data_IF_991922368113
#
_entry.id   IF_991922368113
#
_cell.length_a   1.000
_cell.length_b   1.000
_cell.length_c   1.000
_cell.angle_alpha   90.00
_cell.angle_beta   90.00
_cell.angle_gamma   90.00
#
_symmetry.space_group_name_H-M   'P 1'
#
loop_
_entity.id
_entity.type
_entity.pdbx_description
1 polymer ?
#
# COMPACT_ATOMS: atom_id res chain seq x y z
N UNK A 1 10.22 -22.08 -0.40
CA UNK A 1 11.45 -20.29 0.46
C UNK A 1 9.49 -19.76 0.46
N UNK A 2 9.20 -19.45 1.74
CA UNK A 2 8.47 -18.11 2.24
C UNK A 2 8.73 -16.81 1.13
N UNK A 3 7.57 -16.37 1.02
CA UNK A 3 8.26 -14.76 0.37
C UNK A 3 8.54 -14.21 1.50
N UNK A 4 9.12 -13.02 1.00
CA UNK A 4 9.82 -11.76 2.00
C UNK A 4 9.95 -10.56 1.59
N UNK A 5 8.69 -9.91 2.94
CA UNK A 5 8.28 -8.57 2.52
C UNK A 5 7.80 -8.15 3.95
N UNK A 6 7.75 -6.76 3.64
CA UNK A 6 7.28 -5.77 5.34
C UNK A 6 6.04 -5.19 4.99
N UNK A 7 5.38 -5.21 5.84
CA UNK A 7 4.72 -3.74 6.04
C UNK A 7 4.58 -2.85 5.03
N UNK A 8 5.51 -2.24 5.19
CA UNK A 8 6.27 -0.87 4.43
C UNK A 8 6.41 -0.83 3.24
N UNK A 9 6.55 -2.13 2.74
CA UNK A 9 7.00 -2.63 1.23
C UNK A 9 5.33 -2.51 0.64
N UNK A 10 4.61 -3.08 1.55
CA UNK A 10 3.15 -3.08 0.91
C UNK A 10 2.82 -1.55 0.55
N UNK A 11 2.88 -0.92 1.69
CA UNK A 11 2.45 0.74 1.96
C UNK A 11 3.27 1.27 0.88
N UNK A 12 4.32 1.34 0.46
CA UNK A 12 5.47 1.92 -1.11
C UNK A 12 4.50 1.69 -1.79
N UNK A 13 4.09 -0.33 -2.07
CA UNK A 13 3.65 -0.85 -3.35
C UNK A 13 2.33 0.28 -3.84
N UNK A 14 1.60 -0.09 -2.86
CA UNK A 14 0.05 0.72 -3.35
C UNK A 14 0.72 2.12 -3.77
N UNK A 15 1.33 3.09 -3.27
CA UNK A 15 2.14 4.17 -3.68
C UNK A 15 2.54 4.61 -5.05
N UNK A 16 3.50 3.35 -5.48
CA UNK A 16 3.86 2.99 -6.85
C UNK A 16 2.68 3.01 -7.78
N UNK A 17 1.69 2.01 -7.42
CA UNK A 17 0.38 1.89 -8.09
C UNK A 17 -0.34 2.71 -8.24
N UNK A 18 -0.46 3.88 -7.41
CA UNK A 18 -1.33 5.22 -7.73
C UNK A 18 -0.47 6.11 -8.75
N UNK A 19 0.74 6.39 -8.07
CA UNK A 19 1.39 7.35 -9.03
C UNK A 19 2.48 6.83 -10.11
N UNK A 20 2.54 5.54 -10.16
CA UNK A 20 3.10 5.24 -11.37
C UNK A 20 4.66 5.84 -11.94
N UNK A 21 5.43 6.49 -10.95
CA UNK A 21 6.40 7.25 -11.02
C UNK A 21 7.28 6.97 -9.71
N UNK A 22 8.84 6.80 -9.79
CA UNK A 22 9.35 6.50 -8.94
C UNK A 22 9.54 7.87 -8.02
N UNK A 23 9.86 9.09 -8.96
CA UNK A 23 10.43 10.10 -8.41
C UNK A 23 8.71 10.88 -7.50
N UNK A 24 7.28 10.82 -7.98
CA UNK A 24 6.42 10.98 -6.84
C UNK A 24 6.05 10.12 -6.30
N UNK A 25 6.32 8.49 -5.95
CA UNK A 25 6.36 8.03 -4.71
C UNK A 25 7.45 8.44 -4.44
N UNK A 26 8.72 8.80 -4.37
CA UNK A 26 9.71 9.21 -3.51
C UNK A 26 8.79 10.54 -2.53
N UNK A 27 7.91 11.26 -3.25
CA UNK A 27 7.51 12.59 -2.43
C UNK A 27 6.35 12.18 -1.85
N UNK A 28 5.92 11.46 -1.84
CA UNK A 28 4.93 10.73 -1.42
C UNK A 28 5.29 10.18 -0.14
N UNK A 29 6.39 9.03 -0.60
CA UNK A 29 6.31 8.59 0.79
C UNK A 29 7.72 9.34 1.74
N UNK A 30 8.43 10.56 1.19
CA UNK A 30 9.65 10.96 2.00
C UNK A 30 11.21 10.34 1.43
N UNK A 31 10.83 9.83 0.39
CA UNK A 31 12.29 9.26 -0.26
C UNK A 31 12.25 9.53 -1.45
N UNK A 32 13.81 9.58 -1.49
CA UNK A 32 14.67 9.58 -2.71
C UNK A 32 14.34 8.65 -3.72
N UNK A 33 13.90 9.08 -5.05
CA UNK A 33 13.81 7.75 -5.94
C UNK A 33 15.05 7.50 -6.14
N UNK A 34 16.21 7.29 -5.73
CA UNK A 34 17.12 5.85 -5.58
C UNK A 34 16.48 4.96 -4.36
N UNK A 35 16.24 5.17 -3.72
CA UNK A 35 15.85 4.42 -2.08
C UNK A 35 14.36 3.90 -2.59
N UNK A 36 13.54 4.42 -3.35
CA UNK A 36 12.26 4.11 -3.97
C UNK A 36 12.49 2.74 -5.06
N UNK A 37 13.70 3.09 -5.57
CA UNK A 37 13.79 2.35 -6.98
C UNK A 37 14.48 1.10 -6.25
N UNK A 38 15.27 1.09 -4.97
CA UNK A 38 15.87 0.18 -4.31
C UNK A 38 14.97 -0.83 -3.67
N UNK A 39 13.94 -0.58 -3.10
CA UNK A 39 13.08 -1.12 -2.49
C UNK A 39 12.34 -1.47 -3.11
N UNK A 40 12.07 -1.30 -4.21
CA UNK A 40 11.31 -2.00 -5.46
C UNK A 40 11.66 -3.46 -5.60
N UNK A 41 13.20 -3.01 -5.79
CA UNK A 41 13.75 -3.85 -6.35
C UNK A 41 13.87 -5.19 -5.33
N UNK A 42 13.80 -4.41 -4.30
CA UNK A 42 14.25 -5.52 -2.69
C UNK A 42 13.15 -6.28 -2.93
N UNK A 43 12.01 -5.76 -2.98
CA UNK A 43 10.66 -6.70 -2.74
C UNK A 43 10.02 -7.54 -3.71
N UNK A 44 10.91 -7.49 -5.33
CA UNK A 44 10.90 -7.98 -6.14
C UNK A 44 11.76 -9.55 -6.12
N UNK A 45 12.49 -9.28 -5.32
CA UNK A 45 13.66 -9.85 -5.21
C UNK A 45 13.14 -10.62 -3.70
N UNK A 46 12.38 -10.74 -3.28
CA UNK A 46 11.62 -11.07 -1.65
C UNK A 46 10.60 -11.91 -2.02
N UNK A 47 9.87 -11.20 -3.28
CA UNK A 47 8.51 -11.92 -3.59
C UNK A 47 8.70 -13.28 -4.78
N UNK A 48 9.97 -12.79 -5.58
CA UNK A 48 10.67 -13.56 -6.91
C UNK A 48 10.06 -13.44 -7.80
N UNK A 49 9.56 -11.96 -8.03
CA UNK A 49 8.53 -11.50 -9.48
C UNK A 49 8.56 -10.55 -9.85
N UNK A 50 8.56 -9.88 -10.89
CA UNK A 50 8.49 -7.87 -11.21
C UNK A 50 7.40 -7.76 -10.85
N UNK A 51 7.11 -6.87 -10.26
CA UNK A 51 5.73 -6.41 -9.90
C UNK A 51 5.37 -5.03 -10.52
N UNK A 52 6.73 -4.08 -11.43
CA UNK A 52 6.59 -3.32 -12.35
C UNK A 52 7.11 -3.46 -13.48
N UNK A 53 6.32 -3.17 -14.66
CA UNK A 53 7.70 -3.03 -16.31
C UNK A 53 7.67 -1.22 -16.23
N UNK A 54 9.26 -0.71 -16.85
CA UNK A 54 9.52 0.38 -17.01
C UNK A 54 8.76 0.56 -18.34
N UNK A 55 8.29 1.65 -18.29
CA UNK A 55 8.39 2.04 -19.99
C UNK A 55 8.60 3.89 -20.01
N UNK A 56 8.48 4.20 -21.20
CA UNK A 56 8.68 5.67 -21.36
C UNK A 56 7.58 6.38 -20.54
N UNK A 57 6.83 5.85 -20.66
CA UNK A 57 5.44 6.68 -20.00
C UNK A 57 5.67 6.46 -18.27
N UNK A 58 6.29 5.84 -17.77
CA UNK A 58 6.77 5.75 -16.29
C UNK A 58 6.61 3.86 -16.10
N UNK A 59 5.69 3.47 -14.91
CA UNK A 59 5.81 2.59 -14.04
C UNK A 59 4.22 1.79 -14.86
N UNK A 60 4.31 0.66 -15.29
CA UNK A 60 3.31 -0.35 -15.38
C UNK A 60 3.30 -1.27 -14.78
N UNK A 61 1.94 -1.56 -13.96
CA UNK A 61 2.17 -3.22 -13.06
C UNK A 61 2.14 -4.50 -14.05
N UNK A 62 2.06 -5.13 -13.28
CA UNK A 62 2.56 -6.24 -13.76
C UNK A 62 1.56 -7.49 -13.45
N UNK A 63 0.49 -8.47 -13.95
CA UNK A 63 0.50 -9.03 -12.96
C UNK A 63 0.02 -9.47 -11.69
N UNK A 64 1.34 -9.42 -11.56
CA UNK A 64 1.91 -9.98 -10.03
C UNK A 64 1.88 -8.83 -9.17
N UNK A 65 1.88 -7.70 -9.87
CA UNK A 65 2.15 -6.20 -8.81
C UNK A 65 0.79 -5.61 -8.73
N UNK A 66 -0.25 -6.17 -9.73
CA UNK A 66 -1.63 -6.10 -9.32
C UNK A 66 -1.97 -7.20 -8.43
N UNK A 67 -2.39 -8.33 -8.41
CA UNK A 67 -2.16 -9.04 -6.97
C UNK A 67 -2.00 -9.20 -5.84
N UNK A 68 -0.45 -8.55 -6.14
CA UNK A 68 0.05 -7.92 -4.75
C UNK A 68 -0.71 -7.17 -4.19
N UNK A 69 -0.87 -5.62 -4.83
CA UNK A 69 -1.32 -4.51 -4.23
C UNK A 69 -3.09 -5.21 -3.94
N UNK A 70 -3.95 -5.81 -4.61
CA UNK A 70 -4.79 -6.10 -4.16
C UNK A 70 -5.23 -6.93 -2.89
N UNK A 71 -3.90 -8.03 -2.62
CA UNK A 71 -3.63 -8.51 -1.36
C UNK A 71 -3.46 -7.60 -0.24
N UNK A 72 -2.84 -6.38 -0.69
CA UNK A 72 -2.13 -5.75 0.60
C UNK A 72 -3.20 -5.07 0.93
N UNK A 73 -4.19 -4.66 0.49
CA UNK A 73 -5.11 -3.24 0.89
C UNK A 73 -6.04 -4.10 2.24
N UNK A 74 -6.41 -5.41 2.40
CA UNK A 74 -6.78 -6.33 3.28
C UNK A 74 -6.16 -6.31 4.85
N UNK A 75 -4.41 -6.45 4.40
CA UNK A 75 -3.70 -6.68 4.94
C UNK A 75 -3.08 -5.68 5.77
N UNK A 76 -2.99 -4.26 5.39
CA UNK A 76 -2.84 -3.11 5.45
C UNK A 76 -4.63 -2.61 6.59
N UNK A 77 -5.08 -3.15 5.93
CA UNK A 77 -6.43 -2.49 6.45
C UNK A 77 -6.19 -3.24 8.47
N UNK A 78 -6.06 -4.46 8.41
CA UNK A 78 -6.28 -5.29 9.64
C UNK A 78 -4.90 -4.99 10.43
N UNK A 79 -3.59 -4.20 9.53
CA UNK A 79 -2.53 -4.20 10.02
C UNK A 79 -3.11 -2.93 11.41
N UNK A 80 -3.55 -1.82 10.38
CA UNK A 80 -4.46 -0.76 11.02
C UNK A 80 -5.22 -0.81 12.38
N UNK A 81 -6.14 -1.83 12.28
CA UNK A 81 -7.04 -2.55 13.24
C UNK A 81 -6.40 -2.95 14.09
N UNK A 82 -5.44 -3.36 14.05
CA UNK A 82 -4.60 -4.17 15.29
C UNK A 82 -3.91 -3.09 15.77
N UNK A 83 -3.38 -1.58 15.01
CA UNK A 83 -2.84 -0.28 16.44
C UNK A 83 -3.97 0.31 16.95
N UNK A 84 -5.08 0.04 15.97
CA UNK A 84 -6.34 1.18 16.76
C UNK A 84 -6.66 -0.02 18.22
N UNK A 85 -6.55 -1.19 18.15
CA UNK A 85 -6.92 -1.92 19.43
C UNK A 85 -5.63 -2.17 20.75
N UNK A 86 -4.71 -1.90 20.23
CA UNK A 86 -3.58 -1.86 20.92
C UNK A 86 -3.39 0.01 21.47
N UNK A 87 -4.11 0.44 20.58
CA UNK A 87 -3.99 2.42 21.11
C UNK A 87 -4.35 2.68 22.29
N UNK A 88 -5.61 2.37 23.01
CA UNK A 88 -6.09 2.27 24.63
C UNK A 88 -4.59 1.87 25.76
N UNK A 89 -3.63 1.52 24.78
CA UNK A 89 -2.70 0.72 25.83
C UNK A 89 -1.59 1.67 25.45
N UNK A 90 -1.51 2.12 24.52
CA UNK A 90 0.03 3.17 23.88
C UNK A 90 -0.44 4.36 24.52
N UNK A 91 1.11 5.12 24.35
CA UNK A 91 1.13 6.49 24.80
C UNK A 91 1.59 7.19 23.43
N UNK A 92 0.96 6.45 22.33
CA UNK A 92 1.63 7.42 21.14
C UNK A 92 0.16 7.40 20.38
N UNK A 93 -0.47 9.02 19.88
CA UNK A 93 -1.35 9.27 19.10
C UNK A 93 -1.37 8.49 17.67
N UNK A 94 -2.76 8.24 17.87
CA UNK A 94 -2.81 7.20 16.47
C UNK A 94 -2.89 8.16 15.65
N UNK A 95 -1.93 7.45 14.25
CA UNK A 95 -1.93 7.80 12.77
C UNK A 95 -2.47 7.26 11.97
N UNK A 96 -4.05 8.35 11.28
CA UNK A 96 -4.84 7.79 10.45
C UNK A 96 -4.52 7.15 9.02
N UNK A 97 -4.76 5.69 8.82
CA UNK A 97 -4.76 5.25 7.69
C UNK A 97 -5.08 6.20 6.16
N UNK A 98 -4.17 6.59 5.46
CA UNK A 98 -4.57 7.16 4.43
C UNK A 98 -4.71 6.13 3.02
N UNK A 99 -5.85 5.91 2.45
CA UNK A 99 -5.40 5.08 1.34
C UNK A 99 -5.66 6.17 0.28
N UNK A 100 -5.21 6.55 -0.56
CA UNK A 100 -4.97 6.91 -2.21
C UNK A 100 -5.73 5.95 -3.29
N UNK A 101 -6.25 6.77 -4.20
CA UNK A 101 -6.43 5.25 -5.69
C UNK A 101 -7.22 6.43 -6.35
N UNK A 102 -6.54 6.26 -8.06
CA UNK A 102 -6.23 6.87 -8.96
C UNK A 102 -6.88 6.38 -10.01
N UNK A 103 -7.11 5.14 -9.71
CA UNK A 103 -7.79 4.31 -11.11
C UNK A 103 -9.03 3.45 -10.45
N UNK A 104 -10.19 3.82 -11.14
CA UNK A 104 -11.84 3.87 -10.95
C UNK A 104 -12.07 2.11 -10.73
N UNK A 105 -11.73 1.31 -10.94
CA UNK A 105 -10.90 -0.31 -10.28
C UNK A 105 -10.73 -0.17 -9.31
N UNK A 106 -9.52 0.26 -8.67
CA UNK A 106 -8.97 0.34 -7.37
C UNK A 106 -10.06 0.83 -6.29
N UNK A 107 -10.47 1.97 -6.78
CA UNK A 107 -11.35 3.26 -6.25
C UNK A 107 -12.59 2.09 -5.74
N UNK A 108 -13.33 1.58 -6.42
CA UNK A 108 -14.55 0.89 -6.26
C UNK A 108 -14.19 -0.64 -5.32
N UNK A 109 -12.75 -0.92 -5.57
CA UNK A 109 -12.15 -2.07 -4.52
C UNK A 109 -12.08 -1.77 -3.33
N UNK A 110 -11.15 -0.86 -3.13
CA UNK A 110 -10.95 -0.16 -1.60
C UNK A 110 -11.85 0.35 -1.20
N UNK A 111 -12.95 1.60 -2.28
CA UNK A 111 -14.10 1.51 -1.20
C UNK A 111 -15.12 0.70 -0.49
N UNK A 112 -15.22 -0.42 -1.83
CA UNK A 112 -15.66 -1.83 -1.11
C UNK A 112 -15.13 -2.32 0.35
N UNK A 113 -13.91 -2.91 0.27
CA UNK A 113 -13.68 -3.09 1.31
C UNK A 113 -13.43 -2.18 2.65
N UNK A 114 -13.41 -1.10 2.54
CA UNK A 114 -13.35 -0.02 3.69
C UNK A 114 -14.95 -0.07 4.26
N UNK A 115 -15.76 -0.09 2.98
CA UNK A 115 -17.12 0.02 3.69
C UNK A 115 -17.21 -1.69 4.46
N UNK A 116 -17.03 -2.46 3.87
CA UNK A 116 -17.14 -3.81 4.59
C UNK A 116 -16.86 -3.52 6.01
N UNK A 117 -15.37 -3.02 6.00
CA UNK A 117 -14.61 -3.30 7.45
C UNK A 117 -15.11 -1.60 7.92
N UNK A 118 -15.43 -1.15 8.24
CA UNK A 118 -16.47 0.22 8.73
C UNK A 118 -17.46 -0.45 9.73
N UNK A 119 -18.00 -1.09 8.87
CA UNK A 119 -19.58 -1.79 9.29
C UNK A 119 -19.15 -2.78 10.13
N UNK A 120 -18.17 -3.71 10.50
CA UNK A 120 -17.39 -4.44 11.73
C UNK A 120 -16.95 -3.92 12.55
N UNK A 121 -15.85 -2.67 11.85
CA UNK A 121 -15.09 -1.94 13.06
C UNK A 121 -16.20 -0.21 13.48
N UNK A 122 -16.40 -0.03 14.22
CA UNK A 122 -17.09 1.25 13.90
C UNK A 122 -16.25 2.21 15.04
N UNK A 123 -14.84 1.97 15.11
CA UNK A 123 -14.06 2.92 15.73
C UNK A 123 -12.88 3.20 15.19
N UNK A 124 -13.02 3.16 13.53
CA UNK A 124 -12.21 2.75 12.31
C UNK A 124 -12.49 4.46 11.54
N UNK A 125 -11.52 5.31 11.21
CA UNK A 125 -11.91 6.49 10.84
C UNK A 125 -10.73 6.36 9.55
N UNK A 126 -12.28 6.19 8.24
CA UNK A 126 -11.19 6.07 7.23
C UNK A 126 -11.18 7.59 6.21
N UNK A 127 -10.14 7.91 5.58
CA UNK A 127 -10.48 9.21 4.99
C UNK A 127 -10.09 8.71 3.65
N UNK A 128 -10.78 8.77 2.73
CA UNK A 128 -10.57 8.92 1.22
C UNK A 128 -10.12 10.43 0.45
N UNK A 129 -9.40 9.85 -0.35
CA UNK A 129 -8.91 11.55 -0.75
C UNK A 129 -8.62 11.29 -2.15
#
# INVERSE_FOLDING_TARGET
>A
MPLHYELSDLRLLLILMRTRSLSASGEAAHLTTSAVSLRLRKLEDGIGAQLFTRTGKGLVPTEAGTALAEAAVPILAESAALDARLNPFSKHDPEPLRIFSNSTGLQNFLCRIAADYLRENSSFRAVLT
#
